data_IF_046652289679
#
_entry.id   IF_046652289679
#
_cell.length_a   1.000
_cell.length_b   1.000
_cell.length_c   1.000
_cell.angle_alpha   90.00
_cell.angle_beta   90.00
_cell.angle_gamma   90.00
#
_symmetry.space_group_name_H-M   'P 1'
#
loop_
_entity.id
_entity.type
_entity.pdbx_description
1 polymer ?
#
# COMPACT_ATOMS: atom_id res chain seq x y z
N UNK A 1 2.17 8.40 18.26
CA UNK A 1 1.39 8.41 17.04
C UNK A 1 1.99 8.71 15.79
N UNK A 2 2.37 7.55 15.34
CA UNK A 2 3.51 6.92 14.39
C UNK A 2 2.97 6.84 12.65
N UNK A 3 2.54 8.41 12.12
CA UNK A 3 1.92 7.90 10.95
C UNK A 3 2.40 6.61 9.75
N UNK A 4 1.38 6.22 9.49
CA UNK A 4 2.39 5.20 8.40
C UNK A 4 2.94 5.45 7.25
N UNK A 5 3.25 6.77 6.90
CA UNK A 5 4.00 7.52 5.90
C UNK A 5 5.27 7.60 6.55
N UNK A 6 5.61 7.70 8.02
CA UNK A 6 6.88 8.40 8.93
C UNK A 6 7.28 6.87 9.49
N UNK A 7 6.71 5.62 9.41
CA UNK A 7 6.70 4.42 9.92
C UNK A 7 8.25 3.80 9.50
N UNK A 8 9.21 3.69 10.36
CA UNK A 8 10.45 2.88 10.20
C UNK A 8 10.99 1.81 9.62
N UNK A 9 9.76 0.85 10.00
CA UNK A 9 9.73 0.02 9.36
C UNK A 9 8.58 -0.16 8.28
N UNK A 10 8.43 0.74 7.53
CA UNK A 10 7.12 0.34 6.44
C UNK A 10 7.73 1.62 5.64
N UNK A 11 8.09 0.91 4.28
CA UNK A 11 8.48 1.69 3.00
C UNK A 11 6.84 2.36 2.28
N UNK A 12 6.63 3.67 3.04
CA UNK A 12 5.64 4.42 1.83
C UNK A 12 5.86 5.85 1.92
N UNK A 13 5.23 6.10 0.64
CA UNK A 13 4.17 5.61 -0.41
C UNK A 13 5.27 4.48 -1.15
N UNK A 14 4.68 3.30 -1.26
CA UNK A 14 5.16 1.89 -1.78
C UNK A 14 5.09 2.69 -3.70
N UNK A 15 6.32 2.25 -4.09
CA UNK A 15 6.13 2.40 -5.40
C UNK A 15 4.99 1.81 -6.66
N UNK A 16 4.08 2.59 -7.15
CA UNK A 16 3.35 2.19 -7.80
C UNK A 16 3.61 1.48 -9.08
N UNK A 17 4.01 0.17 -9.64
CA UNK A 17 3.70 -0.59 -10.72
C UNK A 17 2.23 -0.07 -11.64
N UNK A 18 2.18 0.19 -12.68
CA UNK A 18 1.01 0.07 -14.05
C UNK A 18 1.36 -0.53 -15.14
N UNK A 19 0.35 -1.01 -16.04
CA UNK A 19 0.45 -1.45 -17.05
C UNK A 19 -0.06 0.18 -17.91
N UNK A 20 0.99 0.81 -17.82
CA UNK A 20 0.82 1.55 -18.79
C UNK A 20 1.61 1.97 -19.48
N UNK A 21 1.12 2.56 -21.13
CA UNK A 21 2.45 2.86 -21.77
C UNK A 21 3.45 3.72 -21.75
N UNK A 22 4.54 3.96 -22.70
CA UNK A 22 5.71 4.95 -22.57
C UNK A 22 5.38 6.35 -21.92
N UNK A 23 4.10 6.91 -22.04
CA UNK A 23 3.24 7.93 -21.87
C UNK A 23 2.87 8.50 -20.70
N UNK A 24 2.64 6.86 -20.10
CA UNK A 24 1.48 7.27 -18.87
C UNK A 24 2.67 8.17 -17.57
N UNK A 25 1.62 8.67 -16.78
CA UNK A 25 1.96 9.53 -15.45
C UNK A 25 1.71 8.29 -14.19
N UNK A 26 2.88 7.95 -13.68
CA UNK A 26 2.55 6.70 -12.42
C UNK A 26 2.31 7.88 -11.32
N UNK A 27 1.25 7.35 -10.40
CA UNK A 27 0.59 8.47 -9.33
C UNK A 27 1.73 8.64 -8.70
N UNK A 28 2.11 9.40 -8.61
CA UNK A 28 3.65 10.43 -7.28
C UNK A 28 2.76 10.16 -6.19
N UNK A 29 3.84 9.51 -5.13
CA UNK A 29 3.00 9.35 -3.53
C UNK A 29 2.08 8.63 -3.86
N UNK A 30 1.25 9.58 -3.06
CA UNK A 30 -0.22 9.16 -2.16
C UNK A 30 -1.40 9.79 -3.43
N UNK A 31 -1.23 9.39 -4.11
CA UNK A 31 -2.25 9.90 -5.29
C UNK A 31 -3.34 8.48 -6.00
N UNK A 32 -4.43 8.74 -6.09
CA UNK A 32 -5.30 7.60 -6.25
C UNK A 32 -5.97 7.28 -5.54
N UNK A 33 -6.88 6.06 -5.60
CA UNK A 33 -8.08 6.01 -4.80
C UNK A 33 -7.49 4.15 -4.83
N UNK A 34 -7.60 3.93 -3.27
CA UNK A 34 -7.48 2.63 -3.00
C UNK A 34 -8.48 1.97 -3.09
N UNK A 35 -8.46 0.50 -4.33
CA UNK A 35 -9.02 -0.27 -5.09
C UNK A 35 -9.30 -1.46 -4.18
N UNK A 36 -8.10 -2.16 -3.65
CA UNK A 36 -8.28 -3.78 -3.39
C UNK A 36 -6.70 -3.64 -2.80
N UNK A 37 -6.67 -4.31 -1.23
CA UNK A 37 -5.99 -5.20 -0.65
C UNK A 37 -5.72 -6.29 -0.66
N UNK A 38 -4.56 -7.00 -0.86
CA UNK A 38 -4.04 -8.53 -1.22
C UNK A 38 -2.80 -8.48 0.19
N UNK A 39 -3.04 -9.41 0.68
CA UNK A 39 -2.19 -9.97 1.83
C UNK A 39 -1.54 -11.31 1.09
N UNK A 40 -0.32 -11.34 0.97
CA UNK A 40 0.57 -12.67 0.83
C UNK A 40 1.38 -13.10 0.90
N UNK A 41 1.28 -14.35 1.70
CA UNK A 41 2.46 -15.15 2.87
C UNK A 41 2.46 -15.89 1.81
N UNK A 42 3.58 -16.51 0.78
CA UNK A 42 3.97 -17.31 0.21
C UNK A 42 4.41 -18.30 0.45
N UNK A 43 5.30 -18.29 1.89
CA UNK A 43 5.16 -19.68 2.35
C UNK A 43 5.97 -19.42 3.81
N UNK A 44 5.82 -20.46 4.59
CA UNK A 44 6.32 -19.82 6.24
C UNK A 44 7.92 -19.00 5.90
N UNK A 45 8.48 -19.77 5.38
CA UNK A 45 9.61 -18.97 4.93
C UNK A 45 10.05 -17.63 4.45
N UNK A 46 8.67 -17.50 3.44
CA UNK A 46 8.60 -16.29 2.82
C UNK A 46 8.34 -15.06 3.52
N UNK A 47 8.92 -14.09 3.10
CA UNK A 47 8.48 -12.83 4.04
C UNK A 47 7.09 -12.43 3.47
N UNK A 48 6.11 -12.03 4.04
CA UNK A 48 4.68 -11.22 3.91
C UNK A 48 5.21 -10.58 3.23
N UNK A 49 3.93 -10.02 2.22
CA UNK A 49 3.78 -8.84 1.61
C UNK A 49 2.67 -8.48 1.38
N UNK A 50 2.33 -7.11 1.87
CA UNK A 50 0.77 -6.76 1.56
C UNK A 50 1.15 -5.82 -0.44
N UNK A 51 -0.18 -6.40 -1.03
CA UNK A 51 -0.11 -5.50 -2.63
C UNK A 51 -1.44 -4.96 -2.38
N UNK A 52 -1.12 -3.58 -2.72
CA UNK A 52 -2.23 -2.47 -3.04
C UNK A 52 -2.36 -2.18 -4.39
N UNK A 53 -3.97 -2.15 -4.44
CA UNK A 53 -3.89 -1.56 -5.81
C UNK A 53 -4.99 -0.52 -5.70
N UNK A 54 -4.91 0.82 -6.93
CA UNK A 54 -5.45 1.64 -6.57
C UNK A 54 -5.90 2.06 -8.08
N UNK A 55 -6.88 3.20 -8.10
CA UNK A 55 -7.10 3.32 -9.48
C UNK A 55 -6.80 4.71 -9.83
N UNK A 56 -6.36 5.99 -10.51
CA UNK A 56 -5.88 7.01 -10.74
C UNK A 56 -6.29 7.28 -12.08
N UNK A 57 -6.99 8.04 -12.88
CA UNK A 57 -7.00 8.85 -13.70
C UNK A 57 -7.37 7.64 -14.60
N UNK A 58 -8.25 7.00 -13.89
CA UNK A 58 -9.18 5.94 -15.12
C UNK A 58 -8.32 4.61 -15.06
N UNK A 59 -6.97 4.41 -15.07
CA UNK A 59 -5.59 3.44 -14.76
C UNK A 59 -6.04 2.72 -13.66
N UNK A 60 -5.38 1.34 -13.50
CA UNK A 60 -5.27 0.79 -12.09
C UNK A 60 -3.97 0.49 -12.07
N UNK A 61 -3.19 1.07 -10.73
CA UNK A 61 -2.21 0.66 -10.48
C UNK A 61 -1.90 -0.35 -9.56
N UNK A 62 -0.66 -1.21 -9.48
CA UNK A 62 -0.51 -1.91 -7.97
C UNK A 62 1.21 -1.22 -7.41
N UNK A 63 0.60 -1.69 -6.47
CA UNK A 63 2.68 -1.54 -5.30
C UNK A 63 2.53 -2.78 -4.49
N UNK A 64 3.62 -3.07 -4.15
CA UNK A 64 3.90 -3.71 -2.48
C UNK A 64 4.27 -2.56 -1.47
N UNK A 65 3.81 -3.33 -1.02
CA UNK A 65 4.54 -2.52 0.52
C UNK A 65 5.62 -3.26 1.57
N UNK A 66 6.97 -3.36 1.25
CA UNK A 66 7.99 -3.69 1.79
C UNK A 66 8.12 -3.34 3.19
N UNK A 67 7.95 -4.57 4.26
CA UNK A 67 8.45 -4.46 5.67
C UNK A 67 8.89 -5.98 6.12
N UNK A 68 9.73 -5.85 6.99
CA UNK A 68 10.52 -6.68 7.88
C UNK A 68 9.42 -7.50 8.89
N UNK A 69 8.99 -6.74 9.32
CA UNK A 69 7.91 -7.75 10.32
C UNK A 69 6.14 -7.95 9.46
N UNK A 70 5.99 -9.30 10.00
CA UNK A 70 5.17 -9.74 9.89
C UNK A 70 3.53 -9.69 10.06
N UNK A 71 3.97 -9.06 11.39
CA UNK A 71 2.61 -8.74 12.31
C UNK A 71 2.68 -7.45 12.38
N UNK A 72 3.12 -6.42 11.74
CA UNK A 72 2.48 -5.28 11.22
C UNK A 72 2.34 -5.50 10.04
N UNK A 73 2.60 -6.07 9.22
CA UNK A 73 2.15 -6.15 8.15
C UNK A 73 0.71 -6.73 7.81
N UNK A 74 0.35 -7.79 8.97
CA UNK A 74 -1.20 -7.96 9.46
C UNK A 74 -1.87 -7.23 9.79
N UNK A 75 -1.54 -6.41 10.59
CA UNK A 75 -2.51 -5.78 11.37
C UNK A 75 -2.60 -4.37 10.21
N UNK A 76 -1.19 -4.05 9.16
CA UNK A 76 -1.55 -3.06 7.95
C UNK A 76 -2.53 -3.43 7.02
N UNK A 77 -2.47 -4.49 6.53
CA UNK A 77 -3.66 -5.11 5.62
C UNK A 77 -4.54 -5.15 6.50
N UNK A 78 -4.95 -5.12 8.15
CA UNK A 78 -6.55 -5.14 7.84
C UNK A 78 -6.54 -3.36 8.18
N UNK A 79 -6.29 -3.13 8.42
CA UNK A 79 -6.35 -1.27 8.19
C UNK A 79 -6.41 -0.83 7.17
N UNK A 80 -5.77 -1.43 5.66
CA UNK A 80 -5.58 -0.72 4.39
C UNK A 80 -7.21 -1.34 4.17
N UNK A 81 -7.43 -2.85 4.49
CA UNK A 81 -9.17 -3.35 3.91
C UNK A 81 -10.03 -2.29 4.81
N UNK A 82 -10.47 -1.83 5.43
CA UNK A 82 -10.95 -0.84 6.00
C UNK A 82 -10.98 0.97 5.20
N UNK A 83 -9.95 0.81 4.30
CA UNK A 83 -9.64 2.01 3.62
C UNK A 83 -10.29 2.00 2.37
N UNK A 84 -10.38 0.44 1.68
CA UNK A 84 -10.92 0.48 0.39
C UNK A 84 -11.93 1.14 0.17
N UNK A 85 -11.80 2.20 -1.22
CA UNK A 85 -12.37 3.23 -1.43
C UNK A 85 -11.94 4.79 -0.95
N UNK A 86 -11.17 4.65 -0.15
CA UNK A 86 -10.46 6.12 -0.04
C UNK A 86 -9.30 6.35 -0.21
N UNK A 87 -9.00 7.92 -1.02
CA UNK A 87 -7.73 8.54 -1.72
C UNK A 87 -6.50 8.00 -0.23
N UNK A 88 -5.40 7.53 -1.41
CA UNK A 88 -4.49 7.00 -0.70
C UNK A 88 -3.47 7.99 0.52
N UNK A 89 -4.06 9.19 0.29
CA UNK A 89 -3.24 10.52 0.93
C UNK A 89 -3.99 10.19 2.65
N UNK A 90 -5.50 10.03 2.42
CA UNK A 90 -5.93 9.38 3.61
C UNK A 90 -5.51 7.73 4.44
N UNK A 91 -4.90 7.40 3.76
CA UNK A 91 -4.22 5.93 4.00
C UNK A 91 -2.94 5.80 4.36
N UNK A 92 -2.19 7.00 4.01
CA UNK A 92 -0.99 7.41 4.59
C UNK A 92 -0.74 7.93 5.70
N UNK A 93 -2.17 8.96 6.14
CA UNK A 93 -2.45 9.18 7.41
C UNK A 93 -2.66 8.57 8.58
N UNK A 94 -3.03 7.22 8.13
CA UNK A 94 -3.37 6.52 9.36
C UNK A 94 -2.89 5.97 10.05
N UNK A 95 -2.68 6.45 11.24
CA UNK A 95 -1.83 6.53 12.73
C UNK A 95 -2.15 4.87 12.97
N UNK A 96 -0.45 4.29 12.85
CA UNK A 96 -0.41 3.17 12.98
C UNK A 96 0.10 3.24 14.94
N UNK A 97 -1.02 3.19 15.65
CA UNK A 97 -1.28 2.99 16.96
C UNK A 97 -0.72 1.22 17.51
N UNK A 98 0.33 1.01 17.37
CA UNK A 98 0.92 -0.96 17.72
C UNK A 98 1.77 -0.52 18.51
#
# INVERSE_FOLDING_TARGET
>A
MTVLRKHPKVHWPPQWNGSCGPDAEFPAGEQGVLKKVQFLTVDPTAAARVQLRIEHDGNEFWAFVPSDDPVLLSRLYAKLKNCIGHSMCEVGSLDLDF
#
